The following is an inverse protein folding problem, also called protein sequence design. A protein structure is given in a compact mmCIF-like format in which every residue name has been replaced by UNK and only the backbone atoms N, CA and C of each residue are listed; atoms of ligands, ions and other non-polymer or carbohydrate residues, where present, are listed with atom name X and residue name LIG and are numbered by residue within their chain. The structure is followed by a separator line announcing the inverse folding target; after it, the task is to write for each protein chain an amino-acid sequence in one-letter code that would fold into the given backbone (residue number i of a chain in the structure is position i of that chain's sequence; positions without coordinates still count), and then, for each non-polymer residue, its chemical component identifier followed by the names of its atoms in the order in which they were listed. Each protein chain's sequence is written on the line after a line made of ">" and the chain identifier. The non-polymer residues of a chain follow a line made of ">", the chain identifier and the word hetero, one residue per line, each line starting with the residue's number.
data_IF_498596591941
#
_entry.id   IF_498596591941
#
_cell.length_a   1.000
_cell.length_b   1.000
_cell.length_c   1.000
_cell.angle_alpha   90.00
_cell.angle_beta   90.00
_cell.angle_gamma   90.00
#
_symmetry.space_group_name_H-M   'P 1'
#
loop_
_entity.id
_entity.type
_entity.pdbx_description
1 polymer ?
#
# COMPACT_ATOMS: atom_id res chain seq x y z
N UNK A 1 6.00 -2.96 7.37
CA UNK A 1 6.83 -2.77 8.11
C UNK A 1 5.63 -1.74 8.68
N UNK A 2 5.47 -0.83 7.76
CA UNK A 2 4.10 0.18 8.99
C UNK A 2 3.34 -0.46 9.41
N UNK A 3 2.48 -0.97 8.72
CA UNK A 3 1.14 -1.77 9.14
C UNK A 3 1.43 -2.68 10.38
N UNK A 4 2.54 -3.19 10.67
CA UNK A 4 2.75 -3.98 11.86
C UNK A 4 3.23 -2.74 13.12
N UNK A 5 3.71 -1.66 13.04
CA UNK A 5 3.68 -0.80 14.07
C UNK A 5 2.38 0.06 14.30
N UNK A 6 1.11 0.23 12.88
CA UNK A 6 -0.13 0.86 13.56
C UNK A 6 -0.98 -0.52 13.96
N UNK A 7 -0.32 -1.53 13.66
CA UNK A 7 -0.81 -2.76 14.88
C UNK A 7 -0.65 -2.32 16.01
N UNK A 8 0.27 -2.44 16.38
CA UNK A 8 1.04 -2.33 17.49
C UNK A 8 0.69 -1.19 18.60
N UNK A 9 0.09 -0.02 17.54
CA UNK A 9 -0.66 1.09 17.96
C UNK A 9 -1.76 0.89 18.37
N UNK A 10 -2.82 -0.28 18.11
CA UNK A 10 -3.94 -0.51 18.44
C UNK A 10 -5.23 -0.48 17.02
N UNK A 11 -4.57 -0.24 16.20
CA UNK A 11 -4.98 0.26 14.63
C UNK A 11 -5.76 -1.19 14.30
N UNK A 12 -6.99 -1.45 13.69
CA UNK A 12 -7.90 -2.18 12.89
C UNK A 12 -6.80 -2.28 11.46
N UNK A 13 -6.28 -3.54 11.53
CA UNK A 13 -5.57 -3.65 10.16
C UNK A 13 -6.78 -4.41 8.87
N UNK A 14 -6.72 -3.97 7.42
CA UNK A 14 -7.13 -4.15 6.45
C UNK A 14 -6.05 -4.43 5.79
N UNK A 15 -6.43 -5.04 4.65
CA UNK A 15 -5.37 -5.92 3.86
C UNK A 15 -5.42 -6.63 2.40
N UNK A 16 -5.25 -6.29 1.22
CA UNK A 16 -5.51 -7.12 -0.35
C UNK A 16 -4.60 -8.55 -0.15
N UNK A 17 -3.75 -8.73 1.02
CA UNK A 17 -2.86 -9.73 0.90
C UNK A 17 -2.51 -10.06 2.50
N UNK A 18 -1.65 -11.55 2.72
CA UNK A 18 -1.77 -12.05 3.88
C UNK A 18 -0.40 -11.89 4.55
N UNK A 19 -0.41 -11.07 5.78
CA UNK A 19 0.49 -10.65 7.29
C UNK A 19 0.37 -11.55 7.96
N UNK A 20 1.56 -11.65 8.47
CA UNK A 20 1.33 -12.62 9.87
C UNK A 20 1.12 -11.94 11.01
N UNK A 21 0.75 -10.89 11.23
CA UNK A 21 0.03 -10.39 12.20
C UNK A 21 -1.79 -10.01 12.50
N UNK A 22 -2.73 -10.00 13.26
CA UNK A 22 -3.81 -9.74 12.62
C UNK A 22 -4.43 -8.76 11.61
N UNK A 23 -5.48 -9.15 10.87
CA UNK A 23 -5.36 -8.40 9.93
C UNK A 23 -6.54 -8.73 9.28
N UNK A 24 -7.76 -8.16 8.35
CA UNK A 24 -9.51 -8.44 7.53
C UNK A 24 -8.69 -8.31 6.04
N UNK A 25 -8.99 -8.93 5.49
CA UNK A 25 -8.90 -8.76 3.76
C UNK A 25 -9.74 -8.29 3.68
N UNK A 26 -8.99 -7.33 2.84
CA UNK A 26 -9.95 -6.06 2.29
C UNK A 26 -10.44 -6.17 0.73
N UNK A 27 -11.80 -5.98 0.81
CA UNK A 27 -12.03 -6.22 -0.68
C UNK A 27 -12.63 -4.97 -1.30
N UNK A 28 -13.01 -5.04 -2.76
CA UNK A 28 -13.74 -4.06 -3.31
C UNK A 28 -15.35 -3.51 -2.25
N UNK A 29 -16.20 -4.28 -2.01
CA UNK A 29 -17.37 -4.39 -0.81
C UNK A 29 -16.89 -3.47 0.19
N UNK A 30 -16.11 -4.00 0.99
CA UNK A 30 -15.23 -3.40 2.03
C UNK A 30 -15.63 -1.60 1.65
N UNK A 31 -14.38 -1.32 0.49
CA UNK A 31 -14.24 -0.07 0.06
C UNK A 31 -15.73 0.51 -0.34
N UNK A 32 -16.31 -0.03 -0.79
CA UNK A 32 -17.75 0.33 -1.04
C UNK A 32 -18.57 0.94 0.32
N UNK A 33 -18.64 -0.10 1.55
CA UNK A 33 -19.35 -0.07 2.64
C UNK A 33 -18.50 1.75 3.27
N UNK A 34 -16.82 1.45 3.00
CA UNK A 34 -16.49 2.84 3.95
C UNK A 34 -17.16 3.87 2.92
N UNK A 35 -17.13 4.19 2.28
CA UNK A 35 -17.70 5.25 1.02
C UNK A 35 -19.02 5.54 1.41
N UNK A 36 -19.66 4.69 1.79
CA UNK A 36 -21.38 4.72 1.45
C UNK A 36 -21.26 5.29 3.36
N UNK A 37 -20.10 5.16 4.47
CA UNK A 37 -20.63 5.49 5.80
C UNK A 37 -21.29 4.03 6.91
N UNK A 38 -21.29 3.09 6.19
CA UNK A 38 -21.79 1.78 6.76
C UNK A 38 -20.97 1.38 7.78
N UNK A 39 -19.42 1.69 7.75
CA UNK A 39 -18.52 0.95 8.49
C UNK A 39 -18.15 2.29 9.92
N UNK A 40 -17.99 1.31 10.79
CA UNK A 40 -17.43 2.41 12.11
C UNK A 40 -16.49 2.76 11.38
N UNK A 41 -16.17 4.22 12.45
CA UNK A 41 -14.86 4.92 12.59
C UNK A 41 -14.39 4.38 13.45
N UNK A 42 -13.70 4.16 13.13
CA UNK A 42 -12.54 3.04 14.26
C UNK A 42 -11.31 3.41 13.33
N UNK A 43 -9.99 3.86 14.32
CA UNK A 43 -8.50 4.25 13.77
C UNK A 43 -8.32 2.88 13.14
N UNK A 44 -8.53 2.88 11.22
CA UNK A 44 -7.68 1.86 10.27
C UNK A 44 -6.69 2.14 9.72
N UNK A 45 -6.28 0.91 9.63
CA UNK A 45 -4.93 0.77 8.25
C UNK A 45 -5.25 -0.03 7.39
N UNK A 46 -5.06 0.88 5.94
CA UNK A 46 -5.49 -0.16 4.77
C UNK A 46 -4.05 -0.32 4.44
N UNK A 47 -3.73 -1.52 3.92
CA UNK A 47 -2.62 -1.74 3.04
C UNK A 47 -2.34 -2.73 1.82
N UNK A 48 -2.28 -1.81 0.71
CA UNK A 48 -2.33 -2.26 -0.55
C UNK A 48 -1.54 -2.58 -1.60
N UNK A 49 -1.36 -4.07 -1.83
CA UNK A 49 0.12 -4.12 -2.80
C UNK A 49 -0.62 -4.60 -4.24
N UNK A 50 0.14 -3.72 -5.22
CA UNK A 50 0.15 -3.84 -6.59
C UNK A 50 -1.20 -3.10 -6.54
N UNK A 51 -1.30 -2.21 -6.38
CA UNK A 51 -2.34 -0.84 -6.24
C UNK A 51 -3.21 -0.49 -7.37
N UNK A 52 -1.76 -0.50 -8.27
CA UNK A 52 -2.39 -0.67 -10.12
C UNK A 52 -3.49 -1.73 -10.09
N UNK A 53 -3.46 -2.61 -9.97
CA UNK A 53 -4.90 -3.69 -10.14
C UNK A 53 -5.58 -3.02 -9.86
N UNK A 54 -6.13 -2.50 -8.58
CA UNK A 54 -7.61 -1.49 -8.14
C UNK A 54 -7.67 -0.63 -8.82
N UNK A 55 -6.42 0.70 -9.02
CA UNK A 55 -6.30 1.92 -9.42
C UNK A 55 -5.49 1.69 -10.64
N UNK A 56 -6.11 1.50 -11.84
CA UNK A 56 -4.99 1.32 -12.65
C UNK A 56 -5.79 2.61 -13.57
N UNK A 57 -4.84 3.28 -13.84
CA UNK A 57 -4.50 4.81 -14.75
C UNK A 57 -5.07 4.52 -16.03
N UNK A 58 -5.19 3.24 -16.45
CA UNK A 58 -6.34 3.09 -18.08
C UNK A 58 -7.47 3.29 -17.57
N UNK A 59 -8.25 3.08 -16.26
CA UNK A 59 -9.36 3.09 -16.45
C UNK A 59 -10.15 4.34 -15.46
N UNK A 60 -9.26 5.24 -15.99
CA UNK A 60 -9.70 6.01 -14.86
C UNK A 60 -10.96 7.09 -14.91
N UNK A 61 -11.75 6.85 -16.07
CA UNK A 61 -13.29 7.18 -16.28
C UNK A 61 -14.54 5.90 -15.77
N UNK A 62 -13.75 5.06 -14.99
CA UNK A 62 -15.28 3.60 -14.53
C UNK A 62 -15.22 4.18 -13.54
N UNK A 63 -16.80 3.91 -12.74
CA UNK A 63 -17.20 4.17 -11.43
C UNK A 63 -16.62 3.60 -10.43
N UNK A 64 -15.73 2.30 -10.87
CA UNK A 64 -14.92 2.07 -9.63
C UNK A 64 -13.69 3.18 -8.91
N UNK A 65 -12.89 3.51 -10.09
CA UNK A 65 -11.83 4.31 -9.43
C UNK A 65 -12.44 5.97 -9.32
N UNK A 66 -13.79 6.02 -9.09
CA UNK A 66 -14.24 7.44 -9.10
C UNK A 66 -14.95 6.95 -7.61
N UNK A 67 -15.11 6.06 -7.07
CA UNK A 67 -15.55 5.57 -5.89
C UNK A 67 -14.01 5.20 -4.67
N UNK A 68 -12.86 4.68 -5.76
CA UNK A 68 -11.97 4.69 -5.02
C UNK A 68 -11.13 6.07 -4.78
N UNK A 69 -11.36 7.14 -5.43
CA UNK A 69 -10.44 8.32 -5.43
C UNK A 69 -11.69 9.34 -4.17
N UNK A 70 -13.04 8.52 -3.94
CA UNK A 70 -13.70 9.81 -3.22
C UNK A 70 -13.27 8.77 -1.49
N UNK A 71 -13.31 7.58 -1.75
CA UNK A 71 -12.99 6.84 -0.63
C UNK A 71 -11.40 7.67 -0.01
N UNK A 72 -10.28 7.50 -0.79
CA UNK A 72 -9.18 7.65 -0.05
C UNK A 72 -9.15 9.63 -0.34
N UNK A 73 -9.76 10.60 -0.48
CA UNK A 73 -10.18 11.91 -0.60
C UNK A 73 -10.90 11.97 0.74
N UNK A 74 -11.35 10.60 1.50
CA UNK A 74 -12.26 10.82 3.08
C UNK A 74 -11.50 9.97 3.62
N UNK A 75 -10.36 9.72 3.39
CA UNK A 75 -9.85 8.84 4.34
C UNK A 75 -8.89 9.50 5.51
N UNK A 76 -8.80 10.84 5.47
CA UNK A 76 -8.48 11.87 6.44
C UNK A 76 -9.33 12.41 7.42
N UNK A 77 -10.57 12.00 6.91
CA UNK A 77 -11.29 12.80 7.84
C UNK A 77 -12.31 11.49 8.79
N UNK A 78 -12.09 10.20 8.77
CA UNK A 78 -12.20 9.06 9.26
C UNK A 78 -10.64 8.14 10.29
N UNK A 79 -9.48 9.07 9.80
CA UNK A 79 -8.49 8.30 10.78
C UNK A 79 -7.92 7.35 10.05
N UNK A 80 -8.13 6.96 8.62
CA UNK A 80 -7.87 6.00 8.20
C UNK A 80 -6.29 6.17 7.34
N UNK A 81 -5.34 5.40 7.52
CA UNK A 81 -4.38 5.45 6.73
C UNK A 81 -4.26 4.44 5.83
N UNK A 82 -4.13 4.76 4.79
CA UNK A 82 -4.03 4.27 3.11
C UNK A 82 -2.52 4.12 2.95
N UNK A 83 -1.71 2.69 3.00
CA UNK A 83 -0.56 2.50 2.42
C UNK A 83 -0.31 1.64 0.97
N UNK A 84 -0.08 2.07 0.06
CA UNK A 84 0.13 1.24 -1.19
C UNK A 84 0.44 1.23 -2.16
N UNK A 85 1.50 -0.02 -2.18
CA UNK A 85 2.89 -0.32 -3.22
C UNK A 85 2.33 -0.34 -4.43
N UNK A 86 3.32 -0.33 -5.29
CA UNK A 86 3.44 -0.46 -7.26
C UNK A 86 4.99 -0.93 -7.58
N UNK A 87 4.82 -1.21 -8.85
CA UNK A 87 5.97 -1.24 -9.48
C UNK A 87 6.38 0.15 -10.17
N UNK A 88 5.02 0.67 -10.77
CA UNK A 88 4.97 1.61 -11.54
C UNK A 88 4.31 2.49 -11.45
N UNK A 89 4.85 3.67 -10.75
CA UNK A 89 3.57 4.75 -10.35
C UNK A 89 2.78 5.25 -11.22
N UNK A 90 3.03 5.25 -12.41
CA UNK A 90 2.67 5.44 -13.54
C UNK A 90 1.37 5.00 -13.92
N UNK A 91 1.51 3.51 -13.65
CA UNK A 91 -0.07 2.53 -13.23
C UNK A 91 -0.70 3.38 -12.54
N UNK A 92 -0.35 3.66 -11.48
CA UNK A 92 -1.63 4.26 -10.58
C UNK A 92 -2.75 5.55 -11.01
N UNK A 93 -3.66 4.95 -10.85
CA UNK A 93 -4.73 6.24 -11.17
C UNK A 93 -4.31 7.46 -11.04
N UNK A 94 -4.55 8.78 -11.59
CA UNK A 94 -4.03 10.39 -11.36
C UNK A 94 -5.06 10.55 -9.91
N UNK A 95 -5.78 10.37 -9.97
CA UNK A 95 -6.57 10.82 -8.75
C UNK A 95 -6.33 10.17 -7.61
N UNK A 96 -5.69 8.96 -7.36
CA UNK A 96 -5.01 8.71 -6.22
C UNK A 96 -3.70 9.29 -5.81
N UNK A 97 -2.48 9.33 -6.72
CA UNK A 97 -1.63 10.16 -6.91
C UNK A 97 -1.63 11.25 -6.32
N UNK A 98 -2.39 12.48 -6.41
CA UNK A 98 -2.32 13.47 -6.68
C UNK A 98 -2.64 13.88 -4.88
N UNK A 99 -3.72 13.04 -4.43
CA UNK A 99 -4.24 13.07 -3.13
C UNK A 99 -3.29 12.38 -2.12
N UNK A 100 -1.64 11.69 -2.41
CA UNK A 100 -1.18 11.04 -1.65
C UNK A 100 -0.23 11.93 -1.08
N UNK A 101 0.14 11.70 0.51
CA UNK A 101 0.87 12.94 1.31
C UNK A 101 2.37 12.67 0.94
N UNK A 102 2.62 11.35 0.66
CA UNK A 102 3.87 11.12 1.00
C UNK A 102 4.14 9.80 0.14
N UNK A 103 5.31 9.81 -0.57
CA UNK A 103 5.78 8.88 -1.52
C UNK A 103 6.90 8.80 -1.08
N UNK A 104 7.71 6.89 -0.86
CA UNK A 104 8.47 6.58 -1.00
C UNK A 104 9.25 5.73 -1.87
N UNK A 105 10.42 6.22 -2.08
CA UNK A 105 11.26 4.88 -3.27
C UNK A 105 12.15 4.60 -2.21
N UNK A 106 12.01 2.87 -3.09
CA UNK A 106 12.70 1.95 -2.44
C UNK A 106 14.37 2.15 -3.33
N UNK A 107 15.48 1.96 -2.46
CA UNK A 107 16.63 1.20 -3.32
C UNK A 107 16.99 -0.02 -2.37
N UNK A 108 18.34 -0.33 -2.73
CA UNK A 108 18.66 -1.83 -2.04
C UNK A 108 20.03 -1.76 -2.38
N UNK A 109 21.16 -1.85 -1.84
CA UNK A 109 22.29 -1.38 -2.01
C UNK A 109 22.99 -2.46 -1.62
N UNK A 110 23.91 -3.66 -2.64
CA UNK A 110 24.07 -4.79 -2.34
C UNK A 110 25.86 -4.84 -2.15
N UNK A 111 26.00 -5.62 -1.72
CA UNK A 111 27.69 -6.08 -1.79
C UNK A 111 28.75 -5.86 -2.80
N UNK A 112 27.98 -6.82 -3.80
CA UNK A 112 27.95 -6.45 -5.84
C UNK A 112 26.83 -5.78 -6.47
N UNK A 113 26.91 -4.61 -7.03
CA UNK A 113 25.81 -3.86 -7.54
C UNK A 113 25.59 -4.68 -8.76
N UNK A 114 26.23 -4.95 -9.45
CA UNK A 114 26.42 -5.60 -10.89
C UNK A 114 26.09 -7.70 -10.31
N UNK A 115 25.59 -7.60 -9.51
CA UNK A 115 24.86 -9.27 -9.40
C UNK A 115 23.57 -9.03 -8.49
N UNK A 116 22.35 -9.39 -8.76
CA UNK A 116 21.26 -9.45 -8.39
C UNK A 116 21.39 -10.39 -7.08
N UNK A 117 21.58 -11.43 -7.06
CA UNK A 117 21.56 -12.16 -6.08
C UNK A 117 22.93 -12.17 -4.94
N UNK A 118 23.47 -10.65 -4.79
CA UNK A 118 24.49 -10.61 -3.57
C UNK A 118 23.57 -10.20 -2.63
N UNK A 119 24.43 -10.17 -1.48
CA UNK A 119 23.51 -10.09 -0.25
C UNK A 119 22.83 -8.79 -0.36
N UNK A 120 22.18 -8.28 -0.01
CA UNK A 120 21.53 -6.37 0.23
C UNK A 120 22.38 -6.18 1.84
N UNK A 121 22.94 -4.83 1.39
CA UNK A 121 23.86 -4.75 2.91
C UNK A 121 23.00 -3.07 3.51
N UNK A 122 22.06 -2.65 2.96
CA UNK A 122 21.43 -1.59 3.25
C UNK A 122 20.22 -1.27 2.31
N UNK A 123 18.73 -0.90 3.01
CA UNK A 123 18.02 -0.92 2.40
C UNK A 123 17.71 0.75 2.53
N UNK A 124 17.73 1.83 1.48
CA UNK A 124 16.98 2.93 1.61
C UNK A 124 15.81 3.88 0.60
N UNK A 125 15.61 4.18 1.54
CA UNK A 125 14.16 5.10 1.65
C UNK A 125 14.13 6.47 1.01
N UNK A 126 14.14 7.03 0.06
CA UNK A 126 14.23 8.77 -0.32
C UNK A 126 12.27 8.85 0.05
N UNK A 127 12.29 10.06 0.75
CA UNK A 127 10.87 10.18 1.20
C UNK A 127 10.43 11.16 0.43
N UNK A 128 9.47 11.61 -0.45
CA UNK A 128 8.74 12.73 -0.98
C UNK A 128 7.32 13.26 -0.55
N UNK A 129 7.13 14.65 -0.35
CA UNK A 129 6.06 15.25 0.05
C UNK A 129 5.43 14.89 -1.29
N UNK A 130 4.09 14.62 -1.57
CA UNK A 130 2.68 14.58 -2.24
C UNK A 130 3.31 13.31 -3.38
N UNK A 131 3.28 13.30 -4.75
CA UNK A 131 3.45 12.73 -5.53
C UNK A 131 4.70 13.11 -6.50
N UNK A 132 6.10 12.62 -5.59
CA UNK A 132 7.52 13.37 -6.36
C UNK A 132 7.39 14.69 -6.45
N UNK A 133 6.70 15.58 -5.51
CA UNK A 133 6.53 16.91 -5.55
C UNK A 133 7.88 17.85 -5.57
N UNK A 134 8.30 17.31 -3.96
CA UNK A 134 9.26 17.95 -3.42
C UNK A 134 9.93 17.02 -2.69
N UNK A 135 11.40 16.49 -3.08
CA UNK A 135 12.17 15.89 -2.40
C UNK A 135 12.11 16.47 -0.76
N UNK A 136 11.62 15.53 0.43
CA UNK A 136 11.80 16.23 1.73
C UNK A 136 13.16 16.67 2.58
N UNK A 137 14.36 15.72 1.22
CA UNK A 137 15.29 15.99 2.00
C UNK A 137 15.79 15.07 2.66
N UNK A 138 15.10 14.06 3.40
CA UNK A 138 15.13 13.13 4.46
C UNK A 138 14.99 11.57 3.77
N UNK A 139 16.60 11.37 3.63
CA UNK A 139 16.35 9.55 3.10
C UNK A 139 17.15 8.54 4.45
N UNK A 140 15.75 7.51 4.80
CA UNK A 140 16.08 6.93 5.93
C UNK A 140 16.90 5.44 5.38
N UNK A 141 18.13 5.26 6.35
CA UNK A 141 19.02 4.23 5.50
C UNK A 141 18.86 2.95 7.02
N UNK A 142 18.53 1.70 6.32
CA UNK A 142 18.55 0.44 7.26
C UNK A 142 18.85 -0.30 6.65
N UNK A 143 20.04 -0.90 7.80
CA UNK A 143 21.07 -1.89 7.51
C UNK A 143 19.79 -3.10 7.12
N UNK A 144 20.61 -4.25 6.01
CA UNK A 144 19.69 -5.28 5.89
C UNK A 144 19.28 -6.36 7.12
N UNK A 145 19.98 -6.57 7.76
CA UNK A 145 19.83 -7.11 9.12
C UNK A 145 18.90 -6.66 10.07
N UNK A 146 18.58 -5.50 10.00
CA UNK A 146 17.77 -4.77 10.88
C UNK A 146 15.93 -5.24 9.76
N UNK A 147 15.72 -5.25 8.19
CA UNK A 147 14.88 -5.58 7.65
C UNK A 147 14.91 -6.59 7.52
N UNK A 148 15.18 -7.73 8.23
CA UNK A 148 14.92 -8.99 7.66
C UNK A 148 13.97 -9.82 8.84
N UNK A 149 13.86 -8.97 10.01
CA UNK A 149 13.03 -9.48 11.14
C UNK A 149 11.31 -9.18 10.28
N UNK A 150 11.51 -7.92 9.16
CA UNK A 150 10.13 -8.20 8.89
C UNK A 150 9.77 -9.02 7.30
N UNK A 151 10.61 -9.65 7.04
CA UNK A 151 10.54 -10.50 5.69
C UNK A 151 9.60 -11.34 5.73
N UNK A 152 9.61 -12.06 7.14
CA UNK A 152 8.54 -13.47 7.30
C UNK A 152 6.99 -12.64 7.79
N UNK A 153 6.87 -11.81 7.90
CA UNK A 153 5.64 -10.31 7.72
C UNK A 153 4.70 -10.50 6.55
N UNK A 154 4.87 -11.39 5.12
CA UNK A 154 4.24 -11.17 4.40
C UNK A 154 4.99 -12.33 3.49
N UNK A 155 4.47 -12.86 2.42
CA UNK A 155 4.74 -13.77 1.26
C UNK A 155 4.58 -13.38 -0.12
N UNK A 156 5.86 -12.68 -0.79
CA UNK A 156 5.53 -11.77 -1.45
C UNK A 156 5.16 -12.51 -3.54
N UNK A 157 5.49 -14.13 -3.03
CA UNK A 157 4.85 -15.07 -3.97
C UNK A 157 3.21 -15.13 -3.91
N UNK A 158 2.81 -14.89 -2.88
CA UNK A 158 1.25 -14.89 -2.74
C UNK A 158 0.26 -14.18 -3.58
N UNK A 159 -0.52 -14.44 -3.82
CA UNK A 159 -1.89 -14.13 -4.96
C UNK A 159 -2.47 -12.88 -4.11
N UNK A 160 -2.01 -11.60 -4.69
CA UNK A 160 -3.17 -10.55 -3.93
C UNK A 160 -4.82 -11.15 -4.12
N UNK A 161 -5.32 -10.71 -3.64
CA UNK A 161 -7.10 -10.88 -3.27
C UNK A 161 -7.72 -10.44 -4.91
N UNK A 162 -8.35 -11.12 -5.69
CA UNK A 162 -9.02 -10.71 -6.67
C UNK A 162 -10.41 -9.73 -6.01
N UNK A 163 -10.07 -8.62 -7.39
CA UNK A 163 -10.61 -7.69 -7.29
C UNK A 163 -12.18 -8.06 -7.59
N UNK A 164 -12.60 -8.65 -8.06
CA UNK A 164 -13.68 -9.41 -8.25
C UNK A 164 -13.79 -10.61 -8.27
N UNK A 165 -14.91 -11.34 -7.22
CA UNK A 165 -15.27 -12.51 -7.31
C UNK A 165 -16.29 -12.93 -8.74
N UNK A 166 -15.35 -13.68 -9.03
CA UNK A 166 -15.82 -13.98 -9.88
C UNK A 166 -17.33 -15.17 -9.64
N UNK A 167 -18.45 -14.43 -9.73
CA UNK A 167 -19.88 -14.76 -10.01
C UNK A 167 -19.64 -16.01 -11.32
N UNK A 168 -18.85 -16.27 -11.43
CA UNK A 168 -19.08 -18.05 -12.37
C UNK A 168 -18.84 -19.07 -11.30
N UNK A 169 -20.66 -18.87 -11.01
CA UNK A 169 -20.63 -20.63 -10.32
C UNK A 169 -20.24 -21.42 -11.15
N UNK A 170 -19.60 -22.11 -10.89
CA UNK A 170 -19.63 -24.02 -11.19
C UNK A 170 -20.09 -24.95 -9.90
#
# INVERSE_FOLDING_TARGET
>A
MVGYFDYLAGKEIYSNYNVSFPHKIFTIDDLLSISTMEMDINPKTVLMQEASKWFDARRSGRNENVLLSSFTGQSGKRDIDIYYDDQFITRIDRGLRDITDYTFMSNCMRLDPYNSKSQPLMFEYEKYHGYFVYPTGKTMRFPAGFMEQFYEMYNTREPTAPLIKNERGD
#
